data_IF_656175054533
#
_entry.id   IF_656175054533
#
_cell.length_a   1.000
_cell.length_b   1.000
_cell.length_c   1.000
_cell.angle_alpha   90.00
_cell.angle_beta   90.00
_cell.angle_gamma   90.00
#
_symmetry.space_group_name_H-M   'P 1'
#
loop_
_entity.id
_entity.type
_entity.pdbx_description
1 polymer ?
#
# COMPACT_ATOMS: atom_id res chain seq x y z
N UNK A 1 -19.47 32.89 -18.73
CA UNK A 1 -18.90 31.63 -17.69
C UNK A 1 -17.59 31.69 -17.59
N UNK A 2 -16.89 31.47 -16.78
CA UNK A 2 -15.58 32.03 -15.87
C UNK A 2 -15.16 30.14 -16.77
N UNK A 3 -14.13 30.29 -17.82
CA UNK A 3 -13.53 28.74 -18.50
C UNK A 3 -12.45 28.50 -17.08
N UNK A 4 -11.77 28.66 -16.11
CA UNK A 4 -11.03 27.98 -15.39
C UNK A 4 -12.06 27.29 -14.30
N UNK A 5 -13.42 27.92 -13.95
CA UNK A 5 -14.30 27.07 -13.02
C UNK A 5 -14.93 26.01 -13.77
N UNK A 6 -14.96 26.12 -15.14
CA UNK A 6 -16.07 25.33 -15.60
C UNK A 6 -14.85 23.78 -16.19
N UNK A 7 -13.17 24.18 -16.04
CA UNK A 7 -12.72 23.31 -16.39
C UNK A 7 -12.62 21.93 -15.07
N UNK A 8 -12.47 22.86 -14.01
CA UNK A 8 -12.55 22.12 -12.30
C UNK A 8 -13.35 21.92 -11.90
N UNK A 9 -15.02 22.13 -12.31
CA UNK A 9 -16.16 21.65 -12.15
C UNK A 9 -15.85 20.15 -12.84
N UNK A 10 -15.26 20.24 -14.32
CA UNK A 10 -15.43 19.00 -15.28
C UNK A 10 -14.68 17.94 -14.77
N UNK A 11 -13.34 17.85 -14.25
CA UNK A 11 -12.53 17.18 -13.51
C UNK A 11 -12.76 16.61 -12.29
N UNK A 12 -13.63 18.02 -11.65
CA UNK A 12 -13.92 17.10 -9.94
C UNK A 12 -15.54 16.55 -10.00
N UNK A 13 -16.29 16.67 -11.17
CA UNK A 13 -17.23 15.51 -11.50
C UNK A 13 -16.77 14.37 -12.07
N UNK A 14 -15.65 14.27 -13.27
CA UNK A 14 -15.01 13.47 -12.96
C UNK A 14 -14.62 12.39 -11.99
N UNK A 15 -13.80 12.51 -11.28
CA UNK A 15 -13.42 12.24 -10.37
C UNK A 15 -14.57 11.71 -9.11
N UNK A 16 -14.95 12.17 -8.95
CA UNK A 16 -16.12 11.96 -7.91
C UNK A 16 -17.13 11.01 -8.77
N UNK A 17 -17.71 11.11 -9.72
CA UNK A 17 -18.26 10.26 -10.45
C UNK A 17 -17.39 8.62 -10.27
N UNK A 18 -15.93 8.84 -10.63
CA UNK A 18 -16.05 7.49 -10.50
C UNK A 18 -15.59 6.67 -8.69
N UNK A 19 -15.39 7.79 -8.04
CA UNK A 19 -15.23 7.75 -6.10
C UNK A 19 -16.72 7.20 -6.43
N UNK A 20 -17.78 7.69 -6.29
CA UNK A 20 -18.53 7.65 -5.91
C UNK A 20 -19.30 5.80 -6.39
N UNK A 21 -18.72 5.97 -7.84
CA UNK A 21 -19.32 4.18 -8.21
C UNK A 21 -18.24 3.46 -7.34
N UNK A 22 -16.96 3.72 -7.71
CA UNK A 22 -16.33 3.09 -6.51
C UNK A 22 -16.66 2.48 -5.11
N UNK A 23 -17.43 3.11 -4.32
CA UNK A 23 -18.12 3.24 -2.94
C UNK A 23 -19.56 2.84 -3.21
N UNK A 24 -20.34 2.92 -4.35
CA UNK A 24 -21.60 2.01 -4.13
C UNK A 24 -21.07 0.14 -4.58
N UNK A 25 -20.36 0.72 -5.36
CA UNK A 25 -19.43 -1.16 -5.91
C UNK A 25 -19.37 -1.66 -4.65
N UNK A 26 -18.33 -1.29 -4.17
CA UNK A 26 -17.61 -1.88 -1.98
C UNK A 26 -19.65 -1.83 -1.44
N UNK A 27 -21.00 -1.11 -1.62
CA UNK A 27 -21.31 -0.88 -0.36
C UNK A 27 -22.07 -2.47 -1.20
N UNK A 28 -22.25 -2.63 -2.46
CA UNK A 28 -23.30 -3.74 -2.53
C UNK A 28 -22.50 -5.08 -2.75
N UNK A 29 -21.10 -5.60 -3.10
CA UNK A 29 -20.04 -5.92 -3.46
C UNK A 29 -19.32 -6.24 -2.07
N UNK A 30 -19.14 -5.77 -1.07
CA UNK A 30 -18.12 -5.75 0.04
C UNK A 30 -16.74 -5.14 -0.47
N UNK A 31 -16.29 -4.18 0.72
CA UNK A 31 -14.56 -3.88 0.28
C UNK A 31 -14.16 -5.92 -0.08
N UNK A 32 -13.33 -5.32 -1.32
CA UNK A 32 -12.68 -6.47 -1.37
C UNK A 32 -11.42 -6.64 -0.68
N UNK A 33 -11.13 -7.74 0.24
CA UNK A 33 -10.26 -7.92 1.42
C UNK A 33 -8.66 -7.49 1.60
N UNK A 34 -8.48 -7.75 -0.13
CA UNK A 34 -7.00 -7.82 -0.39
C UNK A 34 -6.66 -6.46 -1.21
N UNK A 35 -7.43 -5.47 -1.56
CA UNK A 35 -7.56 -4.32 -2.89
C UNK A 35 -6.70 -3.72 -2.28
N UNK A 36 -6.64 -3.44 -1.12
CA UNK A 36 -5.73 -2.22 -0.32
C UNK A 36 -4.89 -2.64 0.48
N UNK A 37 -4.71 -3.97 0.49
CA UNK A 37 -2.89 -4.38 0.85
C UNK A 37 -1.92 -3.42 0.43
N UNK A 38 -1.66 -3.41 -1.65
CA UNK A 38 -0.68 -3.07 -1.38
C UNK A 38 -0.83 -1.62 -1.41
N UNK A 39 -1.57 -0.76 -0.82
CA UNK A 39 -1.58 0.60 -0.57
C UNK A 39 -1.30 0.86 1.00
N UNK A 40 -1.89 -0.13 1.49
CA UNK A 40 -1.66 -0.27 3.31
C UNK A 40 -0.21 -0.83 3.15
N UNK A 41 0.88 -1.67 2.24
CA UNK A 41 1.82 -1.64 2.43
C UNK A 41 3.05 -0.97 2.26
N UNK A 42 2.45 -0.03 1.19
CA UNK A 42 2.48 1.15 0.60
C UNK A 42 3.29 2.29 1.35
N UNK A 43 2.09 2.55 2.84
CA UNK A 43 1.81 3.60 3.02
C UNK A 43 2.87 3.33 4.30
N UNK A 44 3.00 1.81 5.18
CA UNK A 44 3.60 1.43 6.00
C UNK A 44 4.96 1.48 5.64
N UNK A 45 5.38 1.25 4.53
CA UNK A 45 6.97 1.04 4.08
C UNK A 45 7.46 2.66 3.99
N UNK A 46 6.50 3.65 3.88
CA UNK A 46 6.42 5.03 3.53
C UNK A 46 6.97 5.55 5.26
N UNK A 47 6.33 5.67 5.78
CA UNK A 47 6.19 6.11 7.19
C UNK A 47 7.38 4.91 7.60
N UNK A 48 7.77 4.00 7.42
CA UNK A 48 9.24 3.71 7.88
C UNK A 48 10.10 3.67 7.26
N UNK A 49 10.41 4.38 6.06
CA UNK A 49 11.38 5.21 5.44
C UNK A 49 11.69 6.38 6.07
N UNK A 50 10.34 6.90 6.03
CA UNK A 50 9.92 8.53 6.99
C UNK A 50 10.89 8.92 8.22
N UNK A 51 11.02 7.10 9.14
CA UNK A 51 10.76 7.25 10.41
C UNK A 51 12.23 6.93 10.56
N UNK A 52 13.24 6.48 9.82
CA UNK A 52 14.33 6.16 9.45
C UNK A 52 14.72 7.29 8.54
N UNK A 53 14.82 7.94 8.20
CA UNK A 53 15.06 9.29 7.49
C UNK A 53 15.61 10.34 8.63
N UNK A 54 14.36 10.54 9.51
CA UNK A 54 13.87 11.44 10.06
C UNK A 54 15.28 11.08 11.49
N UNK A 55 14.78 10.24 12.05
CA UNK A 55 15.46 9.58 13.28
C UNK A 55 17.14 9.50 13.13
N UNK A 56 17.49 9.54 11.45
CA UNK A 56 19.26 9.00 11.73
C UNK A 56 19.35 7.68 11.75
N UNK A 57 19.72 6.98 10.73
CA UNK A 57 20.29 5.35 10.54
C UNK A 57 21.03 5.31 11.86
N UNK A 58 20.32 4.70 13.31
CA UNK A 58 21.12 3.87 14.13
C UNK A 58 21.05 2.31 13.39
N UNK A 59 22.40 2.17 12.60
CA UNK A 59 22.37 0.50 12.22
C UNK A 59 22.44 -0.10 13.49
N UNK A 60 21.68 -1.16 13.42
CA UNK A 60 21.74 -2.84 14.23
C UNK A 60 21.11 -3.53 13.87
N UNK A 61 22.38 -4.33 12.75
CA UNK A 61 22.34 -5.54 12.50
C UNK A 61 21.59 -6.12 13.75
N UNK A 62 20.65 -6.99 12.26
CA UNK A 62 20.48 -8.53 12.70
C UNK A 62 21.07 -9.26 11.60
N UNK A 63 22.40 -9.75 12.24
CA UNK A 63 22.40 -11.19 11.75
C UNK A 63 21.65 -12.35 12.30
N UNK A 64 21.02 -13.05 10.96
CA UNK A 64 20.88 -13.82 11.65
C UNK A 64 21.34 -15.01 11.51
N UNK A 65 22.38 -15.96 12.34
CA UNK A 65 23.17 -17.00 12.09
C UNK A 65 21.62 -17.89 11.35
N UNK A 66 21.97 -18.40 10.72
CA UNK A 66 21.16 -19.66 9.82
C UNK A 66 22.58 -20.76 9.84
N UNK A 67 23.31 -21.16 11.03
CA UNK A 67 24.08 -22.54 10.58
C UNK A 67 23.42 -23.51 10.04
N UNK A 68 24.56 -23.53 8.49
CA UNK A 68 24.26 -24.70 8.10
C UNK A 68 24.67 -26.19 9.65
N UNK A 69 23.65 -27.57 9.55
CA UNK A 69 24.81 -28.97 9.48
C UNK A 69 23.07 -29.67 9.31
N UNK A 70 22.99 -30.39 7.94
CA UNK A 70 22.95 -31.48 7.76
C UNK A 70 22.34 -32.96 8.31
N UNK A 71 21.68 -33.41 7.70
CA UNK A 71 21.20 -35.24 7.68
C UNK A 71 19.96 -35.45 7.71
N UNK A 72 19.50 -35.90 6.75
CA UNK A 72 19.99 -37.41 5.85
C UNK A 72 18.92 -37.72 5.47
N UNK A 73 18.73 -38.32 3.82
CA UNK A 73 17.79 -39.15 2.94
C UNK A 73 16.60 -40.04 4.01
N UNK A 74 15.56 -39.69 2.95
CA UNK A 74 14.30 -40.72 2.60
C UNK A 74 14.60 -41.74 1.59
N UNK A 75 14.68 -42.37 1.60
CA UNK A 75 15.30 -43.61 0.91
C UNK A 75 14.70 -45.04 1.60
N UNK A 76 12.76 -45.36 1.16
CA UNK A 76 12.43 -46.64 1.35
C UNK A 76 11.16 -46.52 0.64
#
# INVERSE_FOLDING_TARGET
>A
MDPMKDKLVRRTAMVASVTAAYFLLTADYGAQPNALDPIKKAILSAEKSAKNFLFGSSDKHEEKPKNETAATNQQK
#
